data_IF_194330458629
#
_entry.id   IF_194330458629
#
_cell.length_a   1.000
_cell.length_b   1.000
_cell.length_c   1.000
_cell.angle_alpha   90.00
_cell.angle_beta   90.00
_cell.angle_gamma   90.00
#
_symmetry.space_group_name_H-M   'P 1'
#
loop_
_entity.id
_entity.type
_entity.pdbx_description
1 polymer ?
#
# COMPACT_ATOMS: atom_id res chain seq x y z
N UNK A 1 -22.63 -10.44 -11.69
CA UNK A 1 -22.69 -10.22 -10.57
C UNK A 1 -21.37 -10.77 -10.06
N UNK A 2 -20.65 -9.57 -9.88
CA UNK A 2 -19.15 -10.34 -9.46
C UNK A 2 -19.08 -9.88 -7.91
N UNK A 3 -19.28 -10.64 -7.04
CA UNK A 3 -19.43 -10.41 -5.68
C UNK A 3 -18.09 -9.68 -5.32
N UNK A 4 -17.75 -8.59 -5.31
CA UNK A 4 -16.50 -7.67 -4.43
C UNK A 4 -16.06 -7.98 -3.04
N UNK A 5 -15.92 -9.05 -3.41
CA UNK A 5 -15.42 -9.91 -2.07
C UNK A 5 -13.68 -9.02 -1.71
N UNK A 6 -13.95 -8.10 -0.92
CA UNK A 6 -12.64 -7.62 -0.63
C UNK A 6 -11.88 -8.73 0.54
N UNK A 7 -10.64 -8.74 -0.45
CA UNK A 7 -9.34 -9.04 -0.28
C UNK A 7 -9.02 -9.27 1.68
N UNK A 8 -8.75 -10.46 1.90
CA UNK A 8 -7.85 -10.16 2.92
C UNK A 8 -6.89 -9.45 3.77
N UNK A 9 -6.94 -8.65 4.66
CA UNK A 9 -5.64 -7.90 5.25
C UNK A 9 -4.10 -8.77 4.87
N UNK A 10 -4.51 -9.95 4.78
CA UNK A 10 -3.02 -10.78 5.14
C UNK A 10 -2.81 -10.96 3.06
N UNK A 11 -4.20 -10.94 2.51
CA UNK A 11 -3.87 -11.15 0.96
C UNK A 11 -3.26 -9.64 0.32
N UNK A 12 -3.68 -8.55 1.21
CA UNK A 12 -2.87 -7.13 0.65
C UNK A 12 -1.80 -7.28 0.97
N UNK A 13 -1.34 -7.60 2.60
CA UNK A 13 0.07 -7.76 3.21
C UNK A 13 0.65 -8.30 1.99
N UNK A 14 0.49 -9.83 1.76
CA UNK A 14 1.40 -9.77 0.83
C UNK A 14 1.63 -9.59 -0.51
N UNK A 15 1.03 -9.39 -1.30
CA UNK A 15 0.75 -8.11 -2.22
C UNK A 15 1.40 -7.23 -2.25
N UNK A 16 1.16 -5.75 -1.28
CA UNK A 16 2.16 -5.05 -1.16
C UNK A 16 3.66 -5.08 -0.77
N UNK A 17 3.70 -6.18 0.20
CA UNK A 17 5.29 -6.52 0.07
C UNK A 17 5.92 -7.06 -1.68
N UNK A 18 5.24 -7.76 -2.69
CA UNK A 18 5.27 -7.92 -3.46
C UNK A 18 5.79 -7.05 -4.61
N UNK A 19 4.86 -5.81 -4.32
CA UNK A 19 4.99 -4.69 -5.04
C UNK A 19 6.03 -4.03 -4.74
N UNK A 20 5.99 -3.39 -3.22
CA UNK A 20 7.58 -3.17 -2.85
C UNK A 20 8.82 -3.59 -2.99
N UNK A 21 8.27 -4.97 -2.86
CA UNK A 21 9.89 -5.72 -2.98
C UNK A 21 10.42 -5.56 -4.83
N UNK A 22 9.42 -5.39 -5.78
CA UNK A 22 9.60 -5.42 -6.82
C UNK A 22 10.27 -3.98 -7.21
N UNK A 23 10.38 -3.14 -6.40
CA UNK A 23 10.49 -1.22 -5.96
C UNK A 23 11.79 -0.98 -6.07
N UNK A 24 11.99 -1.45 -4.38
CA UNK A 24 13.27 -1.63 -3.76
C UNK A 24 14.17 -2.51 -3.46
N UNK A 25 13.26 -3.84 -4.23
CA UNK A 25 14.70 -5.28 -4.01
C UNK A 25 13.65 -5.99 -2.88
N UNK A 26 14.10 -7.58 -3.41
CA UNK A 26 13.88 -8.85 -2.39
C UNK A 26 14.23 -8.66 -1.00
N UNK A 27 14.86 -7.66 -0.47
CA UNK A 27 14.98 -7.14 1.09
C UNK A 27 13.59 -7.03 1.61
N UNK A 28 12.43 -6.24 1.06
CA UNK A 28 11.40 -6.53 1.10
C UNK A 28 10.87 -7.60 2.30
N UNK A 29 10.88 -8.63 1.80
CA UNK A 29 10.40 -10.37 1.58
C UNK A 29 10.41 -10.48 2.94
N UNK A 30 11.38 -10.23 3.50
CA UNK A 30 12.48 -10.31 4.88
C UNK A 30 11.82 -9.66 5.99
N UNK A 31 11.31 -8.39 5.38
CA UNK A 31 11.09 -7.05 6.79
C UNK A 31 9.24 -7.57 7.49
N UNK A 32 9.63 -7.58 8.89
CA UNK A 32 8.25 -7.77 9.85
C UNK A 32 7.18 -6.44 8.60
N UNK A 33 5.87 -7.58 9.46
CA UNK A 33 4.82 -6.21 8.75
C UNK A 33 4.91 -4.63 9.72
N UNK A 34 4.96 -4.92 10.34
CA UNK A 34 5.34 -3.88 11.16
C UNK A 34 6.90 -2.81 10.83
N UNK A 35 7.38 -3.59 10.49
CA UNK A 35 8.52 -2.60 10.22
C UNK A 35 8.80 -1.05 9.55
N UNK A 36 9.56 -0.30 10.23
CA UNK A 36 9.40 0.93 9.90
C UNK A 36 10.56 0.90 8.27
N UNK A 37 8.97 1.14 7.22
CA UNK A 37 10.01 1.66 5.70
C UNK A 37 10.93 2.25 5.83
N UNK A 38 10.68 3.43 6.40
CA UNK A 38 11.90 4.45 6.16
C UNK A 38 12.91 4.72 6.67
N UNK A 39 13.02 3.95 7.78
CA UNK A 39 14.22 3.76 8.69
C UNK A 39 14.74 2.40 8.00
N UNK A 40 14.35 1.08 7.25
CA UNK A 40 15.05 -0.03 6.76
C UNK A 40 15.42 0.27 5.72
N UNK A 41 14.56 0.93 4.43
CA UNK A 41 15.37 1.30 3.16
C UNK A 41 16.23 2.55 3.08
N UNK A 42 16.21 3.39 3.82
CA UNK A 42 16.74 4.57 3.81
C UNK A 42 16.60 5.67 3.44
N UNK A 43 17.73 5.91 2.38
CA UNK A 43 17.39 6.92 1.40
C UNK A 43 16.89 5.98 -0.05
N UNK A 44 16.79 4.56 -0.40
CA UNK A 44 15.88 4.18 -1.23
C UNK A 44 14.30 4.58 -0.92
N UNK A 45 13.96 5.03 0.32
CA UNK A 45 12.60 5.37 0.46
C UNK A 45 12.78 6.71 0.97
N UNK A 46 13.14 7.66 0.00
CA UNK A 46 12.71 9.15 0.34
C UNK A 46 11.55 9.54 -0.87
N UNK A 47 11.50 11.17 -1.05
CA UNK A 47 10.19 11.13 -1.25
C UNK A 47 10.02 10.91 -2.65
N UNK A 48 11.09 10.43 -3.93
CA UNK A 48 10.40 10.11 -4.85
C UNK A 48 10.27 8.33 -4.86
N UNK A 49 10.63 7.77 -3.86
CA UNK A 49 10.46 6.53 -3.49
C UNK A 49 9.41 6.16 -3.13
N UNK A 50 8.66 7.13 -2.48
CA UNK A 50 7.41 7.01 -1.57
C UNK A 50 6.43 7.43 -3.11
N UNK A 51 6.60 8.37 -3.40
CA UNK A 51 5.45 8.66 -4.64
C UNK A 51 5.29 7.26 -5.72
N UNK A 52 7.01 6.71 -6.12
CA UNK A 52 6.77 5.82 -6.88
C UNK A 52 6.01 4.25 -6.17
N UNK A 53 6.15 4.39 -4.80
CA UNK A 53 5.33 3.19 -4.11
C UNK A 53 3.74 3.23 -3.89
N UNK A 54 3.27 4.68 -3.84
CA UNK A 54 1.96 5.07 -3.86
C UNK A 54 1.33 5.09 -5.23
N UNK A 55 2.79 5.47 -6.64
CA UNK A 55 1.52 5.20 -7.72
C UNK A 55 1.87 3.61 -7.65
N UNK A 56 2.59 3.09 -7.97
CA UNK A 56 2.49 1.15 -7.80
C UNK A 56 0.98 0.42 -7.21
N UNK A 57 0.88 1.62 -5.72
CA UNK A 57 -0.27 0.72 -5.22
C UNK A 57 -1.25 0.97 -5.98
N UNK A 58 -1.47 2.70 -6.01
CA UNK A 58 -2.75 2.88 -7.06
C UNK A 58 -3.71 1.69 -8.04
N UNK A 59 -2.10 1.71 -8.65
CA UNK A 59 -2.12 0.62 -9.88
C UNK A 59 -2.35 -0.64 -9.56
N UNK A 60 -1.78 -1.10 -8.72
CA UNK A 60 -2.16 -2.68 -8.20
C UNK A 60 -3.53 -3.24 -7.98
N UNK A 61 -3.64 -2.07 -7.07
CA UNK A 61 -5.47 -2.63 -6.33
C UNK A 61 -6.25 -1.11 -6.85
N UNK A 62 -6.21 -0.63 -7.72
CA UNK A 62 -7.19 0.21 -8.54
C UNK A 62 -7.83 1.22 -7.78
N UNK A 63 -6.62 1.73 -6.39
CA UNK A 63 -7.05 2.46 -5.52
C UNK A 63 -7.13 4.24 -6.31
N UNK A 64 -6.89 5.48 -5.49
CA UNK A 64 -6.81 6.54 -5.29
C UNK A 64 -6.13 6.98 -3.81
N UNK A 65 -5.03 7.49 -4.01
CA UNK A 65 -4.23 7.96 -3.03
C UNK A 65 -3.87 8.97 -3.07
N UNK A 66 -4.79 10.27 -2.33
CA UNK A 66 -4.65 11.51 -2.13
C UNK A 66 -3.19 11.80 -1.17
N UNK A 67 -2.13 12.58 -1.19
CA UNK A 67 -0.86 13.03 -0.52
C UNK A 67 -0.84 13.81 1.11
N UNK A 68 -2.30 14.08 0.04
CA UNK A 68 -2.33 15.54 1.39
C UNK A 68 -3.41 14.70 2.98
N UNK A 69 -4.72 14.42 2.22
CA UNK A 69 -5.37 13.88 3.10
C UNK A 69 -5.34 12.37 3.49
N UNK A 70 -4.52 11.55 2.62
CA UNK A 70 -4.00 10.26 3.62
C UNK A 70 -2.51 10.30 4.42
N UNK A 71 -1.83 11.64 4.76
CA UNK A 71 -0.96 11.22 5.30
C UNK A 71 0.14 10.52 5.20
N UNK A 72 0.34 10.04 3.42
CA UNK A 72 1.33 9.12 2.82
C UNK A 72 2.66 8.60 4.00
N UNK A 73 3.26 9.85 4.10
CA UNK A 73 4.48 9.44 5.43
C UNK A 73 4.28 8.60 6.68
N UNK A 74 2.87 8.84 6.95
CA UNK A 74 2.70 7.94 8.15
C UNK A 74 1.71 6.89 7.78
N UNK A 75 0.84 6.89 6.53
CA UNK A 75 0.21 5.71 6.04
C UNK A 75 1.60 4.76 5.44
N UNK A 76 2.70 5.04 4.55
CA UNK A 76 3.77 4.04 3.84
C UNK A 76 4.82 4.28 4.90
N UNK A 77 4.74 4.46 6.42
CA UNK A 77 5.82 4.34 7.17
C UNK A 77 5.48 2.52 7.56
N UNK A 78 4.70 1.81 7.14
CA UNK A 78 5.04 0.31 7.60
C UNK A 78 4.08 -0.14 6.65
N UNK A 79 4.28 -1.58 6.61
CA UNK A 79 3.80 -2.02 5.69
C UNK A 79 2.50 -2.73 6.05
N UNK A 80 2.10 -2.93 7.60
CA UNK A 80 0.70 -3.35 7.85
C UNK A 80 -0.46 -2.10 7.51
N UNK A 81 -0.25 -0.46 7.90
CA UNK A 81 -0.50 0.50 7.87
C UNK A 81 -0.90 0.77 6.34
N UNK A 82 -0.29 0.60 5.17
CA UNK A 82 -0.43 0.06 3.80
C UNK A 82 -1.62 -0.50 3.58
N UNK A 83 -1.62 -2.23 3.74
CA UNK A 83 -2.50 -3.01 4.00
C UNK A 83 -3.63 -2.70 4.46
N UNK A 84 -4.16 -2.25 5.50
CA UNK A 84 -5.07 -1.74 6.62
C UNK A 84 -5.60 -0.84 5.77
N UNK A 85 -4.79 0.37 4.88
CA UNK A 85 -5.02 1.36 3.94
C UNK A 85 -5.67 0.82 3.11
N UNK A 86 -4.96 0.02 2.24
CA UNK A 86 -5.83 -0.21 0.80
C UNK A 86 -6.96 -1.14 1.22
N UNK A 87 -7.07 -1.66 2.16
CA UNK A 87 -8.23 -2.47 2.60
C UNK A 87 -9.49 -1.61 2.90
N UNK A 88 -9.10 -0.71 3.83
CA UNK A 88 -10.52 0.67 4.11
C UNK A 88 -10.78 1.26 2.58
N UNK A 89 -9.67 1.28 1.46
CA UNK A 89 -10.15 2.03 0.33
C UNK A 89 -10.83 1.02 -0.43
N UNK A 90 -10.87 -0.50 -0.61
CA UNK A 90 -11.29 -1.54 -1.40
C UNK A 90 -12.38 -1.40 -0.83
N UNK A 91 -12.78 -1.38 0.38
CA UNK A 91 -14.14 -1.78 1.43
C UNK A 91 -14.78 -0.46 1.01
N UNK A 92 -14.19 0.71 0.97
CA UNK A 92 -14.90 2.30 0.53
C UNK A 92 -15.81 2.13 -1.06
N UNK A 93 -14.98 1.74 -1.66
CA UNK A 93 -15.28 1.44 -3.05
C UNK A 93 -15.97 -0.03 -3.19
N UNK A 94 -16.46 -0.55 -2.28
CA UNK A 94 -17.61 -1.72 -2.51
C UNK A 94 -18.23 -1.23 -2.10
N UNK A 95 -18.77 -0.46 -0.98
CA UNK A 95 -19.41 0.37 -0.44
C UNK A 95 -20.13 1.86 -0.98
N UNK A 96 -19.47 1.91 -1.84
CA UNK A 96 -19.91 3.35 -2.50
C UNK A 96 -20.00 3.25 -3.77
N UNK A 97 -19.72 2.47 -4.25
CA UNK A 97 -20.14 1.79 -5.86
C UNK A 97 -19.07 2.04 -6.97
N UNK A 98 -18.08 2.91 -6.47
CA UNK A 98 -17.00 3.31 -7.75
C UNK A 98 -16.63 5.14 -7.47
N UNK A 99 -15.61 5.45 -8.51
CA UNK A 99 -15.52 6.95 -7.97
C UNK A 99 -17.19 8.00 -8.62
N UNK A 100 -17.40 9.18 -7.98
CA UNK A 100 -17.31 10.25 -8.71
C UNK A 100 -17.13 11.19 -9.78
#
# INVERSE_FOLDING_TARGET
MTLSSVPTLETLQTRTRAVLAALFGPEIDDLPADAPLPETLGDRYDSLGAMECVTAMEKEFDIEVDFVEHDVRYTFAQLDRIAEFVHSQLEDQAVFGGPR
#
